data_IF_263263856817
#
_entry.id   IF_263263856817
#
_cell.length_a   1.000
_cell.length_b   1.000
_cell.length_c   1.000
_cell.angle_alpha   90.00
_cell.angle_beta   90.00
_cell.angle_gamma   90.00
#
_symmetry.space_group_name_H-M   'P 1'
#
loop_
_entity.id
_entity.type
_entity.pdbx_description
1 polymer ?
#
# COMPACT_ATOMS: atom_id res chain seq x y z
N UNK A 1 1.71 -6.60 -16.28
CA UNK A 1 2.52 -5.70 -15.43
C UNK A 1 3.85 -6.83 -15.66
N UNK A 2 5.11 -6.52 -16.17
CA UNK A 2 6.13 -7.45 -15.60
C UNK A 2 6.38 -8.30 -14.58
N UNK A 3 6.52 -9.04 -14.33
CA UNK A 3 6.88 -10.17 -12.94
C UNK A 3 8.24 -10.51 -13.56
N UNK A 4 8.96 -10.90 -12.04
CA UNK A 4 10.41 -11.01 -11.97
C UNK A 4 10.03 -11.87 -10.78
N UNK A 5 11.23 -13.45 -10.84
CA UNK A 5 11.29 -13.69 -10.14
C UNK A 5 12.50 -14.48 -10.19
N UNK A 6 13.73 -14.20 -9.13
CA UNK A 6 15.14 -15.22 -8.95
C UNK A 6 15.54 -16.62 -8.29
N UNK A 7 15.78 -17.07 -8.11
CA UNK A 7 16.12 -18.25 -7.73
C UNK A 7 17.74 -18.76 -7.80
N UNK A 8 18.04 -19.96 -7.45
CA UNK A 8 19.55 -19.68 -7.24
C UNK A 8 20.42 -20.26 -9.05
N UNK A 9 19.36 -20.81 -9.67
CA UNK A 9 19.71 -20.92 -10.95
C UNK A 9 19.79 -19.64 -11.82
N UNK A 10 19.34 -18.98 -11.61
CA UNK A 10 18.90 -17.19 -12.41
C UNK A 10 17.52 -16.91 -12.02
N UNK A 11 16.52 -16.52 -13.24
CA UNK A 11 15.52 -15.84 -12.82
C UNK A 11 14.52 -15.68 -13.89
N UNK A 12 13.39 -15.92 -13.89
CA UNK A 12 12.79 -15.47 -14.82
C UNK A 12 11.72 -13.58 -15.06
N UNK A 13 10.98 -13.83 -16.25
CA UNK A 13 10.59 -12.49 -16.21
C UNK A 13 9.10 -12.76 -17.62
N UNK A 14 7.92 -12.56 -16.48
CA UNK A 14 6.71 -12.70 -17.35
C UNK A 14 6.35 -11.40 -17.98
N UNK A 15 5.15 -11.31 -18.70
CA UNK A 15 5.14 -9.60 -18.88
C UNK A 15 3.61 -9.58 -18.98
N UNK A 16 2.70 -11.29 -18.95
CA UNK A 16 1.10 -11.39 -19.25
C UNK A 16 0.51 -11.69 -20.46
N UNK A 17 1.84 -12.36 -21.00
CA UNK A 17 2.03 -12.90 -22.75
C UNK A 17 2.62 -13.99 -22.67
N UNK A 18 1.66 -15.26 -23.60
CA UNK A 18 2.10 -16.40 -23.70
C UNK A 18 3.64 -16.40 -23.41
N UNK A 19 4.98 -15.83 -24.39
CA UNK A 19 6.22 -15.71 -24.06
C UNK A 19 6.51 -14.84 -22.77
N UNK A 20 7.78 -15.58 -22.17
CA UNK A 20 8.25 -15.11 -20.98
C UNK A 20 10.03 -15.42 -21.03
N UNK A 21 10.39 -14.54 -20.69
CA UNK A 21 12.33 -14.87 -20.59
C UNK A 21 13.09 -15.62 -19.14
N UNK A 22 13.81 -16.48 -19.53
CA UNK A 22 13.87 -16.58 -18.45
C UNK A 22 15.93 -16.72 -18.70
N UNK A 23 16.46 -16.76 -17.31
CA UNK A 23 18.18 -15.94 -17.44
C UNK A 23 18.74 -17.10 -16.50
N UNK A 24 20.03 -17.96 -16.90
CA UNK A 24 20.55 -18.61 -16.16
C UNK A 24 22.29 -18.66 -16.61
N UNK A 25 22.46 -17.11 -17.04
CA UNK A 25 24.11 -17.01 -17.31
C UNK A 25 23.55 -16.39 -18.90
N UNK A 26 22.45 -17.18 -19.54
CA UNK A 26 22.23 -16.58 -21.00
C UNK A 26 20.36 -16.41 -21.03
N UNK A 27 20.39 -14.87 -21.60
CA UNK A 27 18.67 -14.75 -22.03
C UNK A 27 17.92 -15.36 -23.06
N UNK A 28 16.89 -16.54 -22.41
CA UNK A 28 16.50 -17.63 -23.51
C UNK A 28 14.82 -17.20 -23.34
N UNK A 29 14.23 -17.20 -24.19
CA UNK A 29 12.92 -16.62 -24.60
C UNK A 29 12.40 -18.30 -24.63
N UNK A 30 10.99 -18.62 -23.54
CA UNK A 30 10.26 -19.05 -23.85
C UNK A 30 8.63 -18.88 -24.10
N UNK A 31 7.86 -19.80 -25.07
CA UNK A 31 6.46 -19.85 -24.87
C UNK A 31 6.15 -20.78 -24.03
N UNK A 32 5.07 -20.35 -23.07
CA UNK A 32 4.06 -21.00 -22.24
C UNK A 32 3.12 -22.53 -22.89
N UNK A 33 2.99 -23.30 -22.88
CA UNK A 33 2.67 -24.63 -23.52
C UNK A 33 1.12 -23.77 -23.42
N UNK A 34 0.44 -24.69 -24.83
CA UNK A 34 -1.04 -24.07 -25.13
C UNK A 34 -1.23 -22.71 -25.84
N UNK A 35 0.32 -22.06 -25.52
CA UNK A 35 -0.06 -20.30 -25.72
C UNK A 35 -0.70 -19.86 -25.13
N UNK A 36 -1.34 -20.19 -23.82
CA UNK A 36 -1.48 -19.36 -22.34
C UNK A 36 -0.55 -18.43 -22.01
N UNK A 37 -1.52 -17.51 -21.56
CA UNK A 37 -0.81 -16.34 -21.08
C UNK A 37 0.41 -16.52 -19.91
N UNK A 38 1.47 -16.28 -19.26
CA UNK A 38 2.26 -16.22 -18.10
C UNK A 38 2.08 -14.98 -17.45
N UNK A 39 0.95 -15.11 -16.54
CA UNK A 39 0.73 -14.03 -15.70
C UNK A 39 1.22 -13.41 -14.63
N UNK A 40 2.11 -14.06 -13.70
CA UNK A 40 2.85 -14.10 -12.61
C UNK A 40 3.68 -15.11 -12.38
N UNK A 41 5.25 -15.28 -11.96
CA UNK A 41 6.01 -16.22 -11.49
C UNK A 41 6.92 -15.54 -10.27
N UNK A 42 6.91 -16.76 -9.81
CA UNK A 42 7.49 -16.55 -8.55
C UNK A 42 8.70 -17.84 -7.77
N UNK A 43 9.48 -17.75 -6.87
CA UNK A 43 10.46 -18.94 -7.00
C UNK A 43 10.03 -19.24 -5.36
N UNK A 44 9.83 -20.37 -4.94
CA UNK A 44 9.39 -21.38 -3.93
C UNK A 44 10.35 -22.51 -3.97
N UNK A 45 10.95 -22.65 -2.58
CA UNK A 45 11.41 -24.35 -2.62
C UNK A 45 11.97 -24.93 -3.84
N UNK A 46 12.64 -24.48 -4.69
CA UNK A 46 13.46 -25.03 -5.83
C UNK A 46 12.70 -25.26 -6.82
N UNK A 47 11.50 -24.21 -6.82
CA UNK A 47 10.64 -24.45 -8.04
C UNK A 47 10.27 -22.90 -8.72
N UNK A 48 10.62 -22.80 -9.96
CA UNK A 48 10.35 -21.97 -10.46
C UNK A 48 8.56 -21.38 -10.56
N UNK A 49 7.95 -21.06 -10.12
CA UNK A 49 6.29 -21.42 -10.54
C UNK A 49 5.63 -20.44 -11.62
N UNK A 50 4.84 -20.51 -12.67
CA UNK A 50 4.75 -19.08 -13.44
C UNK A 50 3.08 -19.49 -13.18
N UNK A 51 2.23 -18.46 -13.46
CA UNK A 51 0.61 -19.04 -13.23
C UNK A 51 0.24 -18.45 -14.69
N UNK A 52 -0.80 -19.33 -15.18
CA UNK A 52 -1.63 -18.98 -16.08
C UNK A 52 -2.98 -18.53 -15.53
N UNK A 53 -3.87 -18.20 -16.17
CA UNK A 53 -5.11 -18.08 -16.21
C UNK A 53 -5.92 -18.92 -15.19
N UNK A 54 -5.72 -20.16 -14.72
CA UNK A 54 -6.39 -20.74 -14.21
C UNK A 54 -5.36 -22.33 -13.79
N UNK A 55 -4.18 -22.10 -14.41
CA UNK A 55 -3.04 -23.13 -13.98
C UNK A 55 -1.62 -22.48 -13.38
N UNK A 56 -1.07 -23.15 -12.34
CA UNK A 56 0.03 -22.94 -11.68
C UNK A 56 1.06 -24.23 -12.06
N UNK A 57 1.84 -23.56 -13.30
CA UNK A 57 2.92 -24.59 -13.83
C UNK A 57 4.57 -24.42 -12.93
N UNK A 58 5.22 -26.03 -13.07
CA UNK A 58 6.26 -25.63 -12.28
C UNK A 58 7.08 -25.90 -13.01
N UNK A 59 8.75 -25.26 -12.46
CA UNK A 59 10.07 -26.16 -13.28
C UNK A 59 10.98 -26.29 -12.36
N UNK A 60 11.50 -26.77 -12.88
CA UNK A 60 12.83 -27.21 -11.69
C UNK A 60 14.31 -26.51 -12.50
N UNK A 61 14.58 -25.71 -13.17
CA UNK A 61 15.63 -25.25 -14.23
C UNK A 61 14.88 -24.50 -14.89
N UNK A 62 15.73 -23.87 -15.89
CA UNK A 62 15.30 -22.57 -16.78
C UNK A 62 15.64 -23.12 -18.12
N UNK A 63 16.34 -23.93 -18.13
CA UNK A 63 16.68 -24.51 -19.42
C UNK A 63 15.22 -24.50 -20.47
N UNK A 64 14.35 -24.84 -20.64
CA UNK A 64 13.10 -25.31 -21.43
C UNK A 64 11.71 -24.28 -20.34
N UNK A 65 11.06 -24.44 -21.54
CA UNK A 65 9.42 -24.39 -20.98
C UNK A 65 9.12 -25.70 -20.20
N UNK A 66 7.66 -25.23 -18.95
CA UNK A 66 6.91 -26.16 -18.17
C UNK A 66 6.57 -27.45 -19.33
N UNK A 67 6.62 -28.59 -18.91
CA UNK A 67 6.32 -30.15 -19.56
C UNK A 67 4.61 -29.24 -19.81
N UNK A 68 3.97 -29.84 -20.85
CA UNK A 68 2.62 -29.43 -20.76
C UNK A 68 1.73 -29.84 -19.54
N UNK A 69 2.15 -31.27 -19.43
CA UNK A 69 1.35 -31.41 -18.07
C UNK A 69 1.99 -31.49 -16.55
N UNK A 70 3.24 -30.64 -16.70
CA UNK A 70 3.50 -29.89 -15.18
C UNK A 70 3.11 -28.76 -14.97
N UNK A 71 1.32 -28.93 -14.56
CA UNK A 71 0.49 -27.95 -13.96
C UNK A 71 -0.26 -28.54 -12.37
N UNK A 72 -0.83 -27.59 -11.98
CA UNK A 72 -2.40 -27.99 -11.40
C UNK A 72 -2.83 -27.16 -11.55
N UNK A 73 -4.12 -27.48 -11.36
CA UNK A 73 -5.36 -26.09 -11.46
C UNK A 73 -5.82 -25.31 -10.37
N UNK A 74 -6.11 -24.46 -10.47
CA UNK A 74 -6.54 -23.48 -9.59
C UNK A 74 -7.85 -23.40 -9.46
N UNK A 75 -8.56 -24.60 -9.10
CA UNK A 75 -10.25 -24.62 -9.55
C UNK A 75 -11.05 -24.23 -8.35
N UNK A 76 -10.77 -23.97 -7.30
CA UNK A 76 -11.48 -24.35 -5.84
C UNK A 76 -12.60 -22.92 -6.27
N UNK A 77 -12.33 -21.85 -7.24
CA UNK A 77 -13.39 -21.03 -7.99
C UNK A 77 -12.68 -20.55 -8.75
N UNK A 78 -13.80 -20.40 -10.10
CA UNK A 78 -13.91 -20.23 -11.14
C UNK A 78 -13.53 -18.86 -11.82
N UNK A 79 -12.63 -18.35 -11.02
CA UNK A 79 -11.73 -17.07 -11.08
C UNK A 79 -10.10 -17.12 -11.89
N UNK A 80 -10.05 -16.44 -13.03
CA UNK A 80 -8.43 -16.20 -13.43
C UNK A 80 -7.52 -15.64 -12.15
N UNK A 81 -6.47 -16.60 -12.50
CA UNK A 81 -5.18 -15.69 -11.17
C UNK A 81 -4.87 -14.29 -11.94
N UNK A 82 -5.08 -13.68 -10.89
CA UNK A 82 -3.70 -12.47 -10.86
C UNK A 82 -2.76 -12.39 -10.81
N UNK A 83 -2.37 -12.92 -9.45
CA UNK A 83 -1.09 -13.46 -9.02
C UNK A 83 -0.94 -14.13 -8.15
N UNK A 84 0.68 -14.29 -7.77
CA UNK A 84 1.50 -15.31 -7.45
C UNK A 84 1.92 -14.77 -6.02
N UNK A 85 1.88 -15.36 -5.09
CA UNK A 85 2.68 -14.41 -3.74
C UNK A 85 3.43 -15.69 -2.86
N UNK A 86 4.95 -15.71 -2.69
CA UNK A 86 5.11 -17.14 -1.42
C UNK A 86 5.34 -16.25 -0.11
N UNK A 87 4.81 -17.03 0.61
CA UNK A 87 4.24 -16.84 1.68
C UNK A 87 5.44 -17.55 2.71
N UNK A 88 6.55 -18.34 2.07
CA UNK A 88 7.70 -19.31 2.35
C UNK A 88 7.03 -20.38 2.39
N UNK A 89 6.22 -20.69 3.56
CA UNK A 89 5.44 -22.03 4.44
C UNK A 89 4.54 -22.62 2.95
N UNK A 90 3.96 -21.54 1.87
CA UNK A 90 2.97 -21.49 1.02
C UNK A 90 3.34 -21.15 -0.22
N UNK A 91 2.44 -21.39 -0.76
CA UNK A 91 2.80 -20.23 -2.09
C UNK A 91 0.73 -19.43 -1.92
N UNK A 92 0.43 -18.83 -1.73
CA UNK A 92 -0.93 -17.71 -1.85
C UNK A 92 -0.68 -17.20 -3.29
N UNK A 93 -1.91 -17.39 -3.88
CA UNK A 93 -2.78 -17.79 -5.70
C UNK A 93 -4.23 -16.93 -5.65
N UNK A 94 -3.54 -15.38 -5.80
CA UNK A 94 -4.67 -14.85 -5.61
C UNK A 94 -5.35 -14.58 -6.89
N UNK A 95 -6.79 -15.17 -7.26
CA UNK A 95 -7.71 -14.98 -8.51
C UNK A 95 -8.69 -13.17 -8.03
N UNK A 96 -9.58 -12.95 -8.53
CA UNK A 96 -10.55 -12.38 -9.04
C UNK A 96 -11.11 -12.16 -8.01
N UNK A 97 -11.46 -13.18 -7.49
CA UNK A 97 -12.52 -13.31 -6.29
C UNK A 97 -12.53 -14.58 -4.93
N UNK A 98 -11.26 -15.55 -5.07
CA UNK A 98 -10.87 -15.68 -4.20
C UNK A 98 -8.89 -16.06 -4.58
N UNK A 99 -8.69 -16.69 -2.91
CA UNK A 99 -7.48 -16.53 -2.65
C UNK A 99 -7.29 -18.19 -1.98
N UNK A 100 -6.43 -18.90 -3.08
CA UNK A 100 -6.16 -20.35 -2.94
C UNK A 100 -4.28 -20.36 -2.24
N UNK A 101 -4.30 -21.33 -1.60
CA UNK A 101 -2.93 -21.65 -1.45
C UNK A 101 -2.48 -23.53 -1.43
N UNK A 102 -1.36 -23.24 -1.88
CA UNK A 102 -0.52 -24.59 -2.33
C UNK A 102 0.59 -24.68 -1.68
N UNK A 103 1.04 -25.82 -1.12
CA UNK A 103 2.25 -26.43 -0.24
C UNK A 103 2.81 -27.10 -1.44
N UNK A 104 4.34 -27.21 -1.43
CA UNK A 104 4.91 -27.98 -2.17
C UNK A 104 5.43 -29.38 -1.02
N UNK A 105 4.98 -30.56 -1.49
CA UNK A 105 4.82 -31.50 -0.85
C UNK A 105 5.89 -32.75 -0.99
N UNK A 106 6.97 -32.65 -2.40
CA UNK A 106 8.20 -33.13 -2.33
C UNK A 106 7.69 -34.54 -3.34
N UNK A 107 6.82 -34.72 -4.28
CA UNK A 107 6.56 -35.33 -5.35
C UNK A 107 7.20 -35.07 -6.12
N UNK A 108 7.49 -36.11 -7.12
CA UNK A 108 8.41 -35.90 -8.45
C UNK A 108 7.26 -35.61 -9.15
N UNK A 109 6.17 -35.95 -9.53
CA UNK A 109 5.05 -35.93 -10.41
C UNK A 109 3.88 -34.46 -10.51
N UNK A 110 3.80 -34.70 -8.98
CA UNK A 110 3.31 -33.27 -8.82
C UNK A 110 3.66 -32.72 -7.49
N UNK A 111 4.69 -31.83 -7.26
CA UNK A 111 5.50 -31.01 -6.57
C UNK A 111 4.24 -30.09 -5.39
N UNK A 112 3.18 -29.48 -6.59
CA UNK A 112 2.05 -28.69 -5.72
C UNK A 112 1.00 -29.35 -5.12
N UNK A 113 0.65 -29.05 -3.97
CA UNK A 113 -0.67 -29.22 -3.26
C UNK A 113 -1.56 -28.69 -3.13
N UNK A 114 -2.76 -28.30 -3.60
CA UNK A 114 -3.71 -27.14 -2.95
C UNK A 114 -4.14 -27.82 -1.29
N UNK A 115 -4.38 -26.26 -0.28
CA UNK A 115 -4.61 -26.44 0.67
C UNK A 115 -6.03 -25.95 0.94
N UNK A 116 -6.94 -26.49 0.51
CA UNK A 116 -8.55 -27.15 -0.41
C UNK A 116 -9.31 -26.15 1.04
N UNK A 117 -8.95 -26.27 2.40
CA UNK A 117 -9.63 -25.93 3.83
C UNK A 117 -9.11 -24.12 3.87
N UNK A 118 -8.21 -24.23 3.13
CA UNK A 118 -7.93 -22.36 3.45
C UNK A 118 -8.57 -21.76 2.61
N UNK A 119 -9.26 -22.11 1.46
CA UNK A 119 -9.46 -20.76 0.17
C UNK A 119 -10.53 -19.84 1.02
N UNK A 120 -10.00 -18.77 0.53
CA UNK A 120 -10.33 -17.65 0.63
C UNK A 120 -11.39 -16.95 -0.07
N UNK A 121 -13.12 -16.73 0.40
CA UNK A 121 -13.90 -15.85 -0.52
C UNK A 121 -13.41 -14.09 -0.51
N UNK A 122 -12.51 -14.12 -0.78
CA UNK A 122 -11.71 -12.45 -1.30
C UNK A 122 -10.71 -12.12 -2.28
N UNK A 123 -10.52 -11.54 -3.30
CA UNK A 123 -9.62 -11.15 -4.78
C UNK A 123 -9.60 -10.26 -4.44
N UNK A 124 -8.63 -10.28 -5.88
CA UNK A 124 -8.04 -8.96 -6.24
C UNK A 124 -8.51 -8.19 -7.85
N UNK A 125 -8.79 -7.24 -7.75
CA UNK A 125 -9.33 -6.86 -9.56
C UNK A 125 -7.54 -6.81 -10.31
N UNK A 126 -7.11 -6.56 -9.93
CA UNK A 126 -5.52 -6.51 -10.71
C UNK A 126 -3.96 -6.56 -9.62
N UNK A 127 -3.11 -7.32 -10.49
CA UNK A 127 -1.55 -7.77 -9.60
C UNK A 127 -0.94 -6.51 -8.98
N UNK A 128 -1.49 -5.15 -9.43
CA UNK A 128 -1.20 -3.63 -8.58
C UNK A 128 -1.63 -3.91 -7.48
N UNK A 129 -2.41 -4.05 -7.02
CA UNK A 129 -3.15 -4.21 -5.76
C UNK A 129 -2.60 -5.30 -4.57
N UNK A 130 -1.93 -5.72 -4.72
CA UNK A 130 -0.91 -6.63 -3.73
C UNK A 130 0.35 -5.72 -3.68
N UNK A 131 0.80 -6.19 -2.20
CA UNK A 131 2.64 -5.88 -2.25
C UNK A 131 2.76 -6.55 -0.77
N UNK A 132 4.00 -7.10 -1.14
CA UNK A 132 4.75 -7.67 0.36
C UNK A 132 5.46 -6.17 0.84
N UNK A 133 5.42 -5.79 2.12
CA UNK A 133 5.56 -4.71 2.84
C UNK A 133 6.45 -5.73 4.09
N UNK A 134 7.42 -5.29 4.60
CA UNK A 134 7.95 -6.10 5.96
C UNK A 134 7.85 -7.73 6.14
N UNK A 135 7.48 -8.40 5.17
CA UNK A 135 7.40 -9.45 5.03
C UNK A 135 5.44 -10.22 5.15
N UNK A 136 4.63 -8.83 5.44
CA UNK A 136 3.27 -9.48 5.21
C UNK A 136 2.86 -8.76 3.98
N UNK A 137 1.91 -9.63 3.53
CA UNK A 137 1.07 -9.25 2.32
C UNK A 137 -0.14 -8.51 2.42
N UNK A 138 -0.01 -7.27 1.73
CA UNK A 138 -1.28 -6.55 2.14
C UNK A 138 -1.93 -6.52 0.68
N UNK A 139 -3.29 -6.15 0.71
CA UNK A 139 -3.94 -6.38 -0.81
C UNK A 139 -5.15 -5.07 -0.62
N UNK A 140 -5.79 -4.93 -1.70
CA UNK A 140 -6.99 -4.15 -1.97
C UNK A 140 -7.82 -5.24 -2.43
N UNK A 141 -8.66 -5.82 -1.38
CA UNK A 141 -9.74 -6.72 -1.92
C UNK A 141 -11.38 -6.88 -2.29
N UNK A 142 -12.08 -7.11 -2.51
CA UNK A 142 -13.03 -7.43 -2.68
C UNK A 142 -13.72 -8.21 -2.43
N UNK A 143 -14.01 -8.51 -0.91
CA UNK A 143 -15.22 -9.76 -0.43
C UNK A 143 -16.68 -10.52 -1.26
N UNK A 144 -16.25 -11.16 -1.58
CA UNK A 144 -18.05 -11.57 -1.84
C UNK A 144 -19.17 -11.08 -1.34
N UNK A 145 -19.40 -10.87 -0.10
CA UNK A 145 -19.97 -10.18 0.85
C UNK A 145 -19.46 -8.75 1.54
N UNK A 146 -19.58 -7.61 1.37
CA UNK A 146 -18.90 -6.16 1.76
C UNK A 146 -18.22 -5.33 0.60
N UNK A 147 -17.61 -4.59 1.15
CA UNK A 147 -17.13 -3.19 0.58
C UNK A 147 -15.71 -3.65 0.20
N UNK A 148 -15.42 -3.42 -0.76
CA UNK A 148 -13.53 -3.14 -1.02
C UNK A 148 -13.20 -2.43 0.60
N UNK A 149 -11.44 -3.42 0.57
CA UNK A 149 -10.79 -2.77 1.75
C UNK A 149 -9.49 -3.19 1.65
N UNK A 150 -8.60 -2.53 2.52
CA UNK A 150 -7.30 -3.09 2.50
C UNK A 150 -7.41 -4.26 3.26
N UNK A 151 -6.75 -4.97 3.06
CA UNK A 151 -6.62 -6.24 3.47
C UNK A 151 -4.82 -6.67 4.03
N UNK A 152 -4.83 -7.13 5.41
CA UNK A 152 -3.79 -7.86 5.37
C UNK A 152 -3.79 -9.44 5.09
N UNK A 153 -3.08 -10.43 4.59
CA UNK A 153 -3.23 -12.02 4.82
C UNK A 153 -1.98 -12.21 6.38
N UNK A 154 -2.81 -12.95 7.12
CA UNK A 154 -1.93 -13.75 8.19
C UNK A 154 -2.03 -14.97 8.18
N UNK A 155 -1.14 -15.69 8.13
CA UNK A 155 -1.20 -17.27 7.45
C UNK A 155 -2.01 -17.44 6.44
N UNK A 156 -3.14 -18.52 6.43
CA UNK A 156 -4.34 -19.09 5.64
C UNK A 156 -5.22 -17.98 5.87
N UNK A 157 -5.71 -16.91 6.40
CA UNK A 157 -6.49 -16.02 6.78
C UNK A 157 -6.52 -14.58 6.57
N UNK A 158 -7.39 -13.72 5.92
CA UNK A 158 -6.78 -12.26 6.34
C UNK A 158 -7.87 -11.32 7.19
N UNK A 159 -7.33 -10.32 7.52
CA UNK A 159 -8.03 -9.69 8.36
C UNK A 159 -7.76 -8.07 7.67
N UNK A 160 -8.78 -7.04 7.97
CA UNK A 160 -9.21 -5.90 7.60
C UNK A 160 -8.36 -5.15 8.33
N UNK A 161 -7.76 -3.59 7.46
CA UNK A 161 -6.59 -2.99 8.07
C UNK A 161 -7.35 -1.68 7.66
N UNK A 162 -7.81 -1.76 6.65
CA UNK A 162 -8.95 0.02 6.54
C UNK A 162 -10.11 -0.33 7.47
N UNK A 163 -9.58 1.16 8.02
CA UNK A 163 -11.26 1.97 8.31
C UNK A 163 -11.62 2.67 7.48
N UNK A 164 -13.21 3.11 7.72
CA UNK A 164 -13.92 4.02 7.06
C UNK A 164 -13.59 4.93 6.40
N UNK A 165 -12.84 5.81 7.07
CA UNK A 165 -12.06 6.92 6.82
C UNK A 165 -11.29 7.16 4.93
N UNK A 166 -10.43 6.06 5.18
CA UNK A 166 -9.39 5.24 3.97
C UNK A 166 -10.56 5.23 2.79
N UNK A 167 -10.95 4.65 3.31
CA UNK A 167 -12.02 3.44 2.43
C UNK A 167 -12.83 4.78 1.31
N UNK A 168 -13.60 5.61 2.42
CA UNK A 168 -14.23 7.13 1.64
C UNK A 168 -13.15 7.82 0.94
N UNK A 169 -11.70 7.63 1.50
CA UNK A 169 -10.82 8.65 1.10
C UNK A 169 -10.47 8.16 -0.39
N UNK A 170 -10.84 6.74 -0.31
CA UNK A 170 -10.25 6.11 -1.89
C UNK A 170 -11.14 5.73 -2.88
N UNK A 171 -12.58 5.83 -2.34
CA UNK A 171 -13.85 5.58 -3.20
C UNK A 171 -14.66 6.95 -3.30
N UNK A 172 -14.20 7.93 -2.81
CA UNK A 172 -14.48 9.34 -3.12
C UNK A 172 -14.71 10.07 -4.33
N UNK A 173 -14.25 10.02 -5.53
CA UNK A 173 -14.83 9.72 -6.84
C UNK A 173 -14.79 8.47 -7.50
N UNK A 174 -15.03 8.57 -8.75
CA UNK A 174 -15.94 7.36 -9.48
C UNK A 174 -14.80 5.96 -9.35
N UNK A 175 -15.41 5.20 -8.52
CA UNK A 175 -14.47 4.39 -7.85
C UNK A 175 -14.40 3.52 -9.26
N UNK A 176 -13.15 3.11 -9.78
CA UNK A 176 -12.42 2.25 -10.56
C UNK A 176 -11.34 1.32 -9.64
N UNK A 177 -12.05 0.04 -9.74
CA UNK A 177 -10.30 -0.57 -9.33
C UNK A 177 -9.60 -0.90 -10.12
N UNK A 178 -9.48 -0.64 -11.42
CA UNK A 178 -8.25 -0.59 -12.38
C UNK A 178 -7.45 0.88 -12.44
N UNK A 179 -8.02 1.48 -11.02
CA UNK A 179 -7.25 2.91 -10.59
C UNK A 179 -6.03 2.73 -9.49
N UNK A 180 -6.55 2.20 -8.93
CA UNK A 180 -6.09 2.01 -7.66
C UNK A 180 -4.75 1.19 -7.88
N UNK A 181 -3.46 1.38 -7.52
CA UNK A 181 -1.91 0.19 -6.98
C UNK A 181 -1.57 1.36 -5.85
N UNK A 182 -1.37 -0.73 -5.66
CA UNK A 182 -0.57 -0.56 -4.30
C UNK A 182 0.45 -0.15 -4.02
N UNK A 183 1.68 0.29 -3.07
CA UNK A 183 2.96 0.31 -3.28
C UNK A 183 3.36 0.65 -1.19
N UNK A 184 4.37 0.55 -1.04
CA UNK A 184 4.33 0.18 0.36
C UNK A 184 6.31 0.55 0.87
N UNK A 185 6.40 0.40 2.15
CA UNK A 185 7.92 0.24 2.62
C UNK A 185 8.07 -0.23 3.65
N UNK A 186 8.66 -0.35 5.06
CA UNK A 186 8.75 -0.45 6.39
C UNK A 186 10.05 0.86 6.63
N UNK A 187 9.45 1.66 7.41
CA UNK A 187 9.81 2.76 7.84
C UNK A 187 10.03 2.87 9.02
N UNK A 188 11.37 3.01 9.38
CA UNK A 188 11.74 2.93 11.34
C UNK A 188 10.68 1.88 12.06
N UNK A 189 10.23 0.52 11.60
CA UNK A 189 9.19 -0.19 11.89
C UNK A 189 8.39 -0.16 11.55
N UNK A 190 7.74 0.64 11.23
CA UNK A 190 6.14 1.24 10.85
C UNK A 190 5.98 0.26 9.22
N UNK A 191 4.92 -0.09 8.81
CA UNK A 191 4.77 -0.61 7.47
C UNK A 191 3.59 0.33 7.10
N UNK A 192 4.22 0.95 6.18
CA UNK A 192 3.69 2.41 5.38
C UNK A 192 3.03 1.38 3.84
N UNK A 193 1.65 1.80 3.94
CA UNK A 193 0.97 1.42 2.72
C UNK A 193 0.71 2.69 1.86
N UNK A 194 1.08 2.67 0.65
CA UNK A 194 0.64 3.83 -0.27
C UNK A 194 -0.43 3.52 -1.39
N UNK A 195 -1.63 4.23 -1.27
CA UNK A 195 -2.15 4.10 -2.14
C UNK A 195 -1.76 5.48 -3.36
N UNK A 196 -1.89 5.03 -4.37
CA UNK A 196 -1.47 5.91 -5.54
C UNK A 196 -3.20 5.60 -7.20
N UNK A 197 -3.73 6.93 -7.68
CA UNK A 197 -4.70 6.35 -8.27
C UNK A 197 -3.64 6.71 -10.10
N UNK A 198 -3.81 5.84 -10.68
CA UNK A 198 -3.69 5.38 -11.87
C UNK A 198 -4.29 6.05 -12.57
N UNK A 199 -4.21 7.86 -13.41
CA UNK A 199 -4.58 8.52 -14.13
C UNK A 199 -4.57 8.53 -15.41
N UNK A 200 -5.37 8.06 -16.39
CA UNK A 200 -4.35 8.49 -18.05
C UNK A 200 -3.99 9.83 -18.14
N UNK A 201 -4.63 10.56 -17.76
CA UNK A 201 -4.31 12.02 -17.62
C UNK A 201 -3.75 12.99 -16.85
N UNK A 202 -3.51 14.01 -16.87
CA UNK A 202 -2.72 14.68 -16.39
C UNK A 202 -3.20 15.61 -14.77
N UNK A 203 -4.54 15.05 -13.99
CA UNK A 203 -4.67 14.70 -13.46
C UNK A 203 -4.56 14.63 -11.66
N UNK A 204 -4.38 15.75 -10.99
CA UNK A 204 -3.07 15.71 -9.78
C UNK A 204 -4.51 14.88 -8.83
N UNK A 205 -4.55 13.35 -8.73
CA UNK A 205 -5.00 12.68 -7.34
C UNK A 205 -4.13 12.86 -6.58
N UNK A 206 -4.70 12.81 -5.14
CA UNK A 206 -3.46 12.60 -4.49
C UNK A 206 -3.38 11.25 -3.90
N UNK A 207 -2.03 10.96 -3.37
CA UNK A 207 -0.91 9.97 -2.58
C UNK A 207 -1.45 9.30 -1.23
N UNK A 208 -2.50 8.59 -0.91
CA UNK A 208 -2.29 8.75 0.30
C UNK A 208 -1.32 7.53 0.87
N UNK A 209 -1.48 7.77 1.93
CA UNK A 209 -0.24 6.69 3.26
C UNK A 209 -1.07 6.62 4.05
N UNK A 210 -0.87 5.49 4.48
CA UNK A 210 -1.55 4.63 5.88
C UNK A 210 -0.17 4.24 6.87
N UNK A 211 -0.18 4.51 7.78
CA UNK A 211 0.50 3.99 8.43
C UNK A 211 0.12 2.92 9.09
N UNK A 212 -0.02 1.61 9.06
CA UNK A 212 -0.42 0.35 9.35
C UNK A 212 -0.36 -0.21 10.87
N UNK A 213 0.73 0.47 11.36
CA UNK A 213 1.31 0.32 12.78
C UNK A 213 0.40 1.38 13.77
N UNK A 214 -0.26 2.73 13.24
CA UNK A 214 -0.49 3.73 13.89
C UNK A 214 -2.62 3.79 13.07
N UNK A 215 -2.59 3.25 12.68
CA UNK A 215 -3.90 4.08 11.65
C UNK A 215 -3.57 5.04 10.91
N UNK A 216 -2.73 6.11 11.02
CA UNK A 216 -2.23 7.78 10.49
C UNK A 216 -2.56 7.36 9.05
N UNK A 217 -3.33 8.37 8.57
CA UNK A 217 -3.59 8.29 6.96
C UNK A 217 -2.86 9.77 7.01
N UNK A 218 -2.26 9.96 6.31
CA UNK A 218 -1.58 10.89 5.47
C UNK A 218 -1.70 11.16 4.06
N UNK A 219 -2.17 12.16 3.24
CA UNK A 219 -2.73 12.13 2.14
C UNK A 219 -1.13 13.40 1.23
N UNK A 220 -0.59 13.11 0.35
CA UNK A 220 0.36 13.70 -0.58
C UNK A 220 0.08 14.69 -1.82
N UNK A 221 -0.68 15.99 -1.63
CA UNK A 221 -1.24 17.11 -2.52
C UNK A 221 0.22 17.21 -3.06
N UNK A 222 0.47 17.04 -4.00
CA UNK A 222 1.84 17.47 -4.99
C UNK A 222 1.18 18.94 -5.80
N UNK A 223 2.29 19.95 -5.65
CA UNK A 223 1.84 21.31 -6.42
C UNK A 223 2.13 20.95 -7.93
N UNK A 224 2.49 20.21 -8.03
CA UNK A 224 2.55 19.63 -9.71
C UNK A 224 2.41 18.09 -9.49
N UNK A 225 1.88 17.38 -10.62
CA UNK A 225 1.41 16.08 -10.99
C UNK A 225 2.58 15.15 -10.54
N UNK A 226 2.60 14.33 -9.08
CA UNK A 226 3.28 14.01 -8.63
C UNK A 226 3.54 12.25 -9.39
N UNK A 227 4.42 11.74 -9.82
CA UNK A 227 4.96 11.16 -10.80
C UNK A 227 5.22 9.89 -10.45
N UNK A 228 5.21 9.80 -9.15
CA UNK A 228 6.09 8.09 -8.55
C UNK A 228 5.05 7.44 -8.61
N UNK A 229 5.53 5.76 -9.64
CA UNK A 229 4.67 5.11 -9.75
C UNK A 229 5.00 3.70 -8.56
N UNK A 230 6.40 3.74 -8.55
CA UNK A 230 7.29 2.47 -7.39
C UNK A 230 8.26 3.26 -6.43
N UNK A 231 8.52 2.68 -5.43
CA UNK A 231 8.66 3.00 -4.54
C UNK A 231 9.72 1.93 -4.13
N UNK A 232 11.05 2.18 -3.86
CA UNK A 232 11.57 1.14 -2.94
C UNK A 232 13.07 1.56 -2.24
N UNK A 233 13.34 1.05 -1.17
CA UNK A 233 14.33 1.21 -0.20
C UNK A 233 15.41 1.05 -0.84
N UNK A 234 16.78 2.28 -1.08
CA UNK A 234 18.17 1.30 -1.41
C UNK A 234 18.97 0.86 -0.37
N UNK A 235 19.93 0.18 -0.74
CA UNK A 235 20.80 -0.58 0.39
C UNK A 235 21.46 0.49 1.24
N UNK A 236 21.32 2.04 0.96
CA UNK A 236 21.96 2.89 1.81
C UNK A 236 20.41 3.60 2.59
N UNK A 237 19.49 2.83 2.40
CA UNK A 237 18.56 3.73 3.39
C UNK A 237 17.89 4.74 2.45
N UNK A 238 18.05 5.00 1.31
CA UNK A 238 17.31 6.15 0.67
C UNK A 238 15.97 5.50 -0.02
N UNK A 239 15.15 6.22 0.25
CA UNK A 239 14.25 6.25 -0.69
C UNK A 239 13.70 6.08 -2.29
N UNK A 240 13.75 5.38 -3.24
CA UNK A 240 14.16 6.02 -4.32
C UNK A 240 12.58 5.96 -5.18
N UNK A 241 11.72 6.35 -5.95
CA UNK A 241 10.92 6.39 -6.58
C UNK A 241 11.10 5.95 -8.12
N UNK A 242 10.01 5.40 -8.93
CA UNK A 242 10.57 5.35 -10.28
C UNK A 242 9.02 6.30 -10.97
N UNK A 243 9.76 7.30 -11.82
CA UNK A 243 8.96 8.32 -11.92
C UNK A 243 8.24 7.54 -13.77
N UNK A 244 6.99 8.13 -13.70
CA UNK A 244 6.06 8.08 -14.85
C UNK A 244 6.18 9.04 -15.71
N UNK A 245 6.87 9.86 -15.85
CA UNK A 245 7.22 10.39 -16.56
C UNK A 245 8.95 10.98 -17.12
N UNK A 246 9.35 10.19 -16.76
CA UNK A 246 10.95 10.18 -16.61
C UNK A 246 11.37 8.71 -17.17
N UNK A 247 12.43 8.60 -18.17
CA UNK A 247 13.20 6.70 -18.25
C UNK A 247 13.89 6.88 -17.18
N UNK A 248 14.03 6.16 -15.86
CA UNK A 248 14.66 6.67 -14.75
C UNK A 248 14.26 6.43 -13.29
N UNK A 249 15.16 6.78 -12.57
CA UNK A 249 14.75 6.20 -10.97
C UNK A 249 15.27 7.87 -10.21
N UNK A 250 14.31 8.08 -9.68
CA UNK A 250 14.69 9.49 -9.09
C UNK A 250 14.47 9.27 -7.54
N UNK A 251 15.62 9.91 -6.98
CA UNK A 251 15.74 9.84 -5.95
C UNK A 251 14.85 10.78 -4.89
N UNK A 252 14.22 9.88 -3.99
CA UNK A 252 13.67 10.99 -3.14
C UNK A 252 14.44 12.04 -2.43
N UNK A 253 14.46 12.67 -3.03
CA UNK A 253 15.09 14.44 -2.39
C UNK A 253 14.67 14.48 -0.95
N UNK A 254 15.12 14.78 0.07
CA UNK A 254 15.11 15.07 1.03
C UNK A 254 14.31 16.60 1.05
N UNK A 255 12.88 16.74 1.80
CA UNK A 255 11.67 17.33 1.97
C UNK A 255 12.25 18.95 1.76
N UNK A 256 11.47 19.01 0.64
CA UNK A 256 11.70 20.68 -0.14
C UNK A 256 11.23 21.25 1.34
N UNK A 257 11.88 22.31 2.27
CA UNK A 257 11.32 23.18 3.17
C UNK A 257 10.08 24.33 3.09
N UNK A 258 10.06 24.32 1.50
CA UNK A 258 9.04 25.26 1.15
C UNK A 258 7.77 24.79 0.54
N UNK A 259 7.74 23.48 0.67
CA UNK A 259 6.30 22.42 0.44
C UNK A 259 5.39 22.58 2.21
N UNK A 260 4.29 22.79 1.91
CA UNK A 260 3.47 23.36 2.88
C UNK A 260 3.10 21.87 3.08
N UNK A 261 3.08 21.45 4.84
CA UNK A 261 2.68 20.55 5.37
C UNK A 261 1.15 20.62 5.92
N UNK A 262 0.57 19.53 6.63
CA UNK A 262 -0.81 19.78 7.02
C UNK A 262 -1.01 18.19 8.18
N UNK A 263 -1.28 18.34 9.32
CA UNK A 263 -1.99 17.12 9.91
C UNK A 263 -3.06 17.50 10.12
N UNK A 264 -3.91 16.99 10.02
CA UNK A 264 -5.40 16.78 10.57
C UNK A 264 -5.82 15.73 11.22
N UNK A 265 -6.45 16.25 12.53
CA UNK A 265 -6.63 15.17 13.41
C UNK A 265 -8.09 14.81 13.38
N UNK A 266 -8.61 13.47 13.76
CA UNK A 266 -10.00 12.92 13.95
C UNK A 266 -10.54 14.03 14.90
N UNK A 267 -12.05 13.68 14.64
CA UNK A 267 -12.52 14.25 15.41
C UNK A 267 -12.72 14.22 17.43
N UNK A 268 -12.37 14.93 18.10
CA UNK A 268 -12.38 15.15 19.30
C UNK A 268 -13.86 15.43 19.71
N UNK A 269 -14.01 14.66 20.56
CA UNK A 269 -15.87 14.56 20.69
C UNK A 269 -15.81 14.30 22.24
N UNK A 270 -16.64 14.38 23.51
CA UNK A 270 -17.36 14.25 24.87
C UNK A 270 -17.67 13.00 24.24
N UNK A 271 -17.94 12.08 25.23
CA UNK A 271 -18.30 10.85 25.35
C UNK A 271 -20.23 10.53 25.49
N UNK A 272 -20.55 11.60 25.69
CA UNK A 272 -21.79 12.07 25.88
C UNK A 272 -22.13 13.12 24.56
N UNK A 273 -21.26 13.41 23.61
CA UNK A 273 -21.53 14.97 21.84
C UNK A 273 -22.17 15.93 22.74
N UNK A 274 -22.22 15.88 24.24
CA UNK A 274 -22.59 17.50 24.34
C UNK A 274 -21.62 18.76 24.31
N UNK A 275 -21.90 19.91 24.17
CA UNK A 275 -21.13 20.99 24.15
C UNK A 275 -19.98 20.49 24.95
N UNK A 276 -18.81 20.87 24.54
CA UNK A 276 -17.48 21.54 25.59
C UNK A 276 -17.21 22.68 24.88
N UNK A 277 -16.10 23.14 25.69
CA UNK A 277 -15.04 24.57 25.49
C UNK A 277 -14.29 23.92 25.69
N UNK A 278 -13.52 24.16 24.36
CA UNK A 278 -11.67 24.23 24.78
C UNK A 278 -11.32 25.27 24.61
N UNK A 279 -10.28 25.18 25.91
CA UNK A 279 -9.44 26.81 26.43
C UNK A 279 -8.15 26.63 25.75
N UNK A 280 -7.14 25.52 25.96
CA UNK A 280 -6.29 25.89 24.80
C UNK A 280 -5.51 24.45 24.23
N UNK A 281 -4.90 24.48 23.55
CA UNK A 281 -4.27 23.51 22.69
C UNK A 281 -3.13 24.04 22.73
N UNK A 282 -2.23 22.75 23.42
CA UNK A 282 -0.61 23.10 23.67
C UNK A 282 -0.03 21.46 22.77
N UNK A 283 1.17 21.85 21.97
CA UNK A 283 1.66 21.39 21.46
C UNK A 283 3.48 20.98 21.46
N UNK A 284 3.68 19.74 22.03
CA UNK A 284 5.52 19.80 22.05
C UNK A 284 5.73 19.25 20.50
N UNK A 285 6.60 20.30 19.87
CA UNK A 285 7.06 19.86 19.04
C UNK A 285 8.70 19.79 18.47
N UNK A 286 8.94 19.74 17.77
CA UNK A 286 10.04 19.87 16.87
C UNK A 286 10.26 20.34 15.37
N UNK A 287 10.61 21.28 15.16
CA UNK A 287 11.03 21.23 13.70
C UNK A 287 11.55 23.08 13.60
N UNK A 288 11.39 23.89 12.60
CA UNK A 288 11.82 24.79 11.32
C UNK A 288 10.56 25.52 11.10
N UNK A 289 10.17 26.47 11.40
CA UNK A 289 8.82 27.68 10.22
C UNK A 289 7.72 27.44 11.29
N UNK A 290 6.91 28.39 10.98
CA UNK A 290 5.28 28.65 11.53
C UNK A 290 4.67 27.63 11.35
N UNK A 291 4.16 27.41 12.99
CA UNK A 291 2.52 26.30 13.12
C UNK A 291 1.76 27.26 13.25
N UNK A 292 0.78 26.97 11.83
CA UNK A 292 -0.37 27.57 11.63
C UNK A 292 -1.58 26.20 12.52
N UNK A 293 -2.54 27.08 12.92
CA UNK A 293 -3.47 26.33 13.88
C UNK A 293 -4.80 26.81 13.11
N UNK A 294 -5.50 25.95 12.50
CA UNK A 294 -6.85 26.05 11.90
C UNK A 294 -7.74 25.36 13.00
N UNK A 295 -9.26 25.08 13.26
CA UNK A 295 -10.17 24.37 13.69
C UNK A 295 -11.42 24.58 12.78
N UNK A 296 -11.77 22.98 12.83
CA UNK A 296 -13.41 23.15 12.25
C UNK A 296 -14.34 22.39 13.49
N UNK A 297 -15.62 22.89 13.37
CA UNK A 297 -16.32 22.37 14.86
C UNK A 297 -17.92 21.61 13.63
N UNK A 298 -17.38 21.52 12.66
CA UNK A 298 -18.52 20.71 11.76
C UNK A 298 -17.79 19.84 10.90
N UNK A 299 -17.05 19.06 11.28
CA UNK A 299 -16.10 18.26 11.02
C UNK A 299 -15.32 17.88 9.51
N UNK A 300 -15.04 19.17 9.17
CA UNK A 300 -13.93 19.48 8.42
C UNK A 300 -14.59 20.01 6.96
N UNK A 301 -15.80 20.52 7.30
CA UNK A 301 -16.58 21.07 6.11
C UNK A 301 -16.21 22.74 6.36
N UNK A 302 -15.88 23.44 6.90
CA UNK A 302 -15.89 24.83 7.27
C UNK A 302 -14.19 24.71 8.43
N UNK A 303 -13.12 25.90 8.28
CA UNK A 303 -11.95 25.56 9.16
C UNK A 303 -12.06 27.37 8.93
N UNK A 304 -11.48 27.66 10.22
CA UNK A 304 -11.28 29.06 11.38
C UNK A 304 -9.83 28.70 11.48
N UNK A 305 -8.81 29.86 11.18
CA UNK A 305 -7.72 30.48 11.40
C UNK A 305 -7.58 30.66 12.70
N UNK A 306 -6.98 30.02 13.75
CA UNK A 306 -6.78 30.70 15.26
C UNK A 306 -5.73 31.40 14.87
N UNK A 307 -4.57 30.72 14.52
CA UNK A 307 -3.70 32.02 14.55
C UNK A 307 -2.07 30.87 14.38
N UNK A 308 -0.96 31.68 14.14
CA UNK A 308 -0.05 30.86 13.61
C UNK A 308 1.36 31.38 15.26
N UNK A 309 2.18 30.30 15.49
CA UNK A 309 3.08 30.75 16.38
C UNK A 309 4.34 30.56 15.46
N UNK A 310 5.29 31.40 15.54
CA UNK A 310 6.51 31.45 14.88
C UNK A 310 7.20 30.21 15.45
N UNK A 311 8.09 29.47 14.53
CA UNK A 311 8.98 28.62 15.33
C UNK A 311 10.43 28.42 14.59
N UNK A 312 10.79 30.36 14.86
CA UNK A 312 12.13 30.67 14.51
C UNK A 312 13.16 30.28 15.25
N UNK A 313 13.79 29.41 14.23
CA UNK A 313 14.95 28.71 14.40
C UNK A 313 15.39 27.50 15.18
N UNK A 314 14.16 26.62 16.06
CA UNK A 314 14.04 25.43 17.11
C UNK A 314 14.95 24.56 16.16
N UNK A 315 16.26 23.70 16.34
CA UNK A 315 16.51 23.04 16.52
C UNK A 315 16.25 21.80 17.71
N UNK A 316 15.53 22.88 18.89
CA UNK A 316 15.24 21.86 19.70
C UNK A 316 14.01 21.93 20.16
N UNK A 317 13.22 21.10 20.90
CA UNK A 317 11.70 20.95 21.39
C UNK A 317 11.27 21.83 21.76
N UNK A 318 9.89 22.37 21.31
CA UNK A 318 9.56 23.77 21.89
C UNK A 318 8.12 23.26 21.99
N UNK A 319 7.24 24.17 22.93
CA UNK A 319 6.08 23.98 23.33
C UNK A 319 5.23 25.19 22.53
N UNK A 320 4.22 24.84 21.81
CA UNK A 320 3.70 26.30 21.28
C UNK A 320 2.02 26.19 21.89
N UNK A 321 1.15 26.79 21.85
CA UNK A 321 -0.03 27.10 22.82
C UNK A 321 -1.09 27.75 21.70
N UNK A 322 -2.27 27.44 21.59
CA UNK A 322 -3.48 28.58 21.32
C UNK A 322 -4.62 28.60 22.52
N UNK A 323 -4.92 29.47 22.57
CA UNK A 323 -6.20 29.91 23.58
C UNK A 323 -6.71 30.64 23.30
N UNK A 324 -8.40 29.75 23.83
CA UNK A 324 -9.51 30.28 23.71
C UNK A 324 -10.32 30.23 22.30
N UNK A 325 -10.28 28.46 22.11
CA UNK A 325 -10.22 27.66 20.82
C UNK A 325 -12.25 27.71 21.10
N UNK A 326 -12.89 28.23 21.65
CA UNK A 326 -14.51 28.32 22.16
C UNK A 326 -15.05 26.87 22.18
N UNK A 327 -16.59 26.73 21.89
CA UNK A 327 -17.21 25.86 22.28
C UNK A 327 -17.89 25.25 21.32
N UNK A 328 -18.14 24.17 21.25
CA UNK A 328 -18.84 23.08 20.42
C UNK A 328 -18.80 21.68 20.82
N UNK A 329 -19.74 20.90 19.91
CA UNK A 329 -20.24 19.34 19.90
C UNK A 329 -18.54 18.86 19.51
N UNK A 330 -18.48 19.13 18.92
CA UNK A 330 -16.72 18.53 17.93
C UNK A 330 -15.69 19.65 17.65
N UNK A 331 -14.67 19.33 17.76
CA UNK A 331 -13.45 19.87 17.49
C UNK A 331 -12.59 19.10 16.09
N UNK A 332 -12.52 19.78 15.19
CA UNK A 332 -11.36 19.03 14.30
C UNK A 332 -10.07 19.98 13.69
N UNK A 333 -9.14 19.61 14.28
CA UNK A 333 -8.09 20.45 14.15
C UNK A 333 -7.01 20.19 12.98
N UNK A 334 -6.27 21.29 12.29
CA UNK A 334 -5.68 21.24 11.17
C UNK A 334 -4.41 22.04 11.77
N UNK A 335 -3.23 21.31 11.78
CA UNK A 335 -1.81 22.00 12.09
C UNK A 335 -1.11 22.24 10.16
N UNK A 336 -0.88 23.28 9.85
CA UNK A 336 -0.34 23.43 9.15
C UNK A 336 1.63 24.16 9.10
N UNK A 337 2.33 23.30 8.67
CA UNK A 337 3.95 24.45 8.37
C UNK A 337 4.42 24.53 7.42
N UNK A 338 5.51 25.10 6.91
CA UNK A 338 5.88 25.28 5.82
C UNK A 338 7.44 24.75 6.22
N UNK A 339 7.43 24.18 6.85
CA UNK A 339 8.93 23.42 7.12
C UNK A 339 8.45 22.19 7.59
N UNK A 340 9.80 21.21 7.85
CA UNK A 340 9.74 19.72 8.55
C UNK A 340 9.46 19.85 10.00
N UNK A 341 8.31 19.46 10.61
CA UNK A 341 8.03 19.80 11.55
C UNK A 341 7.27 18.36 12.94
N UNK A 342 7.82 18.03 13.68
CA UNK A 342 7.23 17.04 14.20
C UNK A 342 6.52 17.33 15.39
N UNK A 343 5.42 16.25 16.11
CA UNK A 343 4.74 16.30 17.17
C UNK A 343 4.85 15.52 17.99
N UNK A 344 5.25 15.53 19.21
CA UNK A 344 6.16 14.76 20.33
C UNK A 344 4.85 14.22 21.01
N UNK A 345 4.05 15.52 21.56
CA UNK A 345 2.91 15.51 22.54
C UNK A 345 1.27 16.65 21.88
N UNK A 346 0.46 16.02 22.13
CA UNK A 346 -0.49 17.34 22.09
C UNK A 346 -1.59 16.95 23.28
N UNK A 347 -1.63 18.16 23.90
CA UNK A 347 -2.83 18.08 25.28
C UNK A 347 -3.91 19.13 25.03
N UNK A 348 -5.02 19.02 25.23
CA UNK A 348 -6.35 19.78 24.79
C UNK A 348 -6.47 19.84 26.72
N UNK A 349 -6.98 21.03 26.85
CA UNK A 349 -7.69 21.42 28.30
C UNK A 349 -8.89 21.74 27.61
N UNK A 350 -9.83 21.08 27.88
CA UNK A 350 -11.19 20.89 27.42
C UNK A 350 -12.02 21.17 29.09
N UNK A 351 -13.05 21.83 29.26
CA UNK A 351 -14.17 21.75 30.63
C UNK A 351 -15.92 22.11 29.61
N UNK A 352 -16.51 21.14 30.29
CA UNK A 352 -18.23 20.98 30.20
C UNK A 352 -18.57 21.87 30.38
#
# INVERSE_FOLDING_TARGET
>A
EPRAAGGHDGWIVTTGHPQYVSYNGVALTHTMPDGVEAISCIYHRGYYLIASPRRLHWLTDLAGPPAALDFVGADASQDDIVELIDLGSAVAVFGQRSIQFFQVVGSLDNPLMPIIEATLSIGVAYSRQIRKIGGQVYFWGLPDVGTPGLFVLDGLSYKRVSGEDLERAIMAEPYNASNISLDGWLWHGHSIVKFHRVHNSAQTSPTILLDVSTGAITTITPDAPYSGRTWTISARGNLLVGSQRSVGVVRHQEVDPAVPRSLTTDHVVTDLLDRFTLDNLRLDCRGMGDILLEISKDGGSTWYTVGAESGANAVSDRRVQWNRLGTARQFTFRLSATGAFDVANVMLNARN
#
